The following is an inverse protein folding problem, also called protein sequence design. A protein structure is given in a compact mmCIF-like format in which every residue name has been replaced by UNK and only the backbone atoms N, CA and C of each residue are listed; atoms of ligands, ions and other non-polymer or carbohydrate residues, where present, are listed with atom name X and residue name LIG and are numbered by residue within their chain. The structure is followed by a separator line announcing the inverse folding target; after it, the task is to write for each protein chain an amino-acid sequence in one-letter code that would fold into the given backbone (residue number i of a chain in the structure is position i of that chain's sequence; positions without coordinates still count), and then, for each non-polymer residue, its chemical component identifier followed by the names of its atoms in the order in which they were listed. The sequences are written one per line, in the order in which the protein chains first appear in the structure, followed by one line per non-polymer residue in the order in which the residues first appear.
data_IF_965254154037
#
_entry.id   IF_965254154037
#
_cell.length_a   1.000
_cell.length_b   1.000
_cell.length_c   1.000
_cell.angle_alpha   90.00
_cell.angle_beta   90.00
_cell.angle_gamma   90.00
#
_symmetry.space_group_name_H-M   'P 1'
#
loop_
_entity.id
_entity.type
_entity.pdbx_description
1 polymer ?
#
# COMPACT_ATOMS: atom_id res chain seq x y z
N UNK A 1 -36.38 48.35 -32.70
CA UNK A 1 -35.65 47.30 -32.27
C UNK A 1 -36.20 46.17 -33.55
N UNK A 2 -35.95 46.52 -34.78
CA UNK A 2 -34.95 45.64 -35.47
C UNK A 2 -34.83 44.53 -36.04
N UNK A 3 -35.88 44.48 -37.09
CA UNK A 3 -36.05 43.37 -37.95
C UNK A 3 -35.15 42.79 -38.60
N UNK A 4 -34.26 44.08 -38.63
CA UNK A 4 -32.63 43.79 -39.78
C UNK A 4 -31.96 42.88 -38.79
N UNK A 5 -31.97 43.08 -37.33
CA UNK A 5 -30.91 42.11 -36.67
C UNK A 5 -31.10 40.51 -36.35
N UNK A 6 -32.73 40.72 -36.78
CA UNK A 6 -32.99 39.22 -36.71
C UNK A 6 -32.98 38.13 -38.00
N UNK A 7 -32.97 39.16 -39.18
CA UNK A 7 -32.63 38.76 -40.60
C UNK A 7 -31.17 38.84 -40.77
N UNK A 8 -30.43 39.38 -39.95
CA UNK A 8 -29.01 38.97 -39.99
C UNK A 8 -28.33 37.13 -39.27
N UNK A 9 -28.96 37.44 -38.21
CA UNK A 9 -29.07 36.41 -37.23
C UNK A 9 -29.16 34.53 -38.40
N UNK A 10 -30.22 35.01 -39.05
CA UNK A 10 -30.89 34.05 -39.55
C UNK A 10 -29.91 33.49 -40.92
N UNK A 11 -29.24 34.65 -41.86
CA UNK A 11 -29.01 34.58 -42.74
C UNK A 11 -27.34 34.00 -41.88
N UNK A 12 -26.41 34.81 -41.19
CA UNK A 12 -25.83 33.86 -40.34
C UNK A 12 -25.58 32.15 -40.26
N UNK A 13 -26.92 32.27 -39.04
CA UNK A 13 -27.33 30.50 -38.85
C UNK A 13 -26.60 29.87 -40.66
N UNK A 14 -27.60 30.38 -41.21
CA UNK A 14 -27.86 29.71 -42.71
C UNK A 14 -26.40 29.23 -43.26
N UNK A 15 -25.86 30.64 -43.20
CA UNK A 15 -24.03 30.66 -43.63
C UNK A 15 -23.67 29.07 -43.47
N UNK A 16 -23.74 29.38 -41.40
CA UNK A 16 -23.08 28.46 -40.83
C UNK A 16 -23.79 27.03 -41.18
N UNK A 17 -24.94 26.71 -41.47
CA UNK A 17 -25.43 25.45 -41.63
C UNK A 17 -24.51 25.00 -43.01
N UNK A 18 -24.86 25.85 -44.07
CA UNK A 18 -23.79 25.86 -45.40
C UNK A 18 -22.49 25.59 -45.46
N UNK A 19 -21.84 25.96 -44.71
CA UNK A 19 -20.40 25.73 -43.97
C UNK A 19 -20.21 23.95 -43.75
N UNK A 20 -20.97 23.94 -42.36
CA UNK A 20 -21.30 22.69 -41.56
C UNK A 20 -21.69 21.24 -42.57
N UNK A 21 -22.89 21.63 -44.05
CA UNK A 21 -23.22 20.80 -44.67
C UNK A 21 -21.80 20.45 -45.53
N UNK A 22 -21.05 21.79 -46.07
CA UNK A 22 -20.17 21.37 -47.27
C UNK A 22 -19.27 20.44 -46.54
N UNK A 23 -18.74 21.08 -45.17
CA UNK A 23 -17.65 20.10 -44.16
C UNK A 23 -17.71 18.90 -44.07
N UNK A 24 -19.36 18.73 -43.96
CA UNK A 24 -19.70 16.91 -43.82
C UNK A 24 -19.58 16.07 -45.14
N UNK A 25 -20.06 16.90 -46.28
CA UNK A 25 -19.79 16.24 -47.49
C UNK A 25 -18.85 15.93 -47.91
N UNK A 26 -17.42 16.91 -47.62
CA UNK A 26 -16.32 16.81 -48.03
C UNK A 26 -15.70 15.73 -47.20
N UNK A 27 -16.09 14.91 -45.98
CA UNK A 27 -15.82 14.46 -44.82
C UNK A 27 -15.94 12.67 -45.13
N UNK A 28 -17.73 12.83 -45.92
CA UNK A 28 -17.66 12.34 -46.38
C UNK A 28 -17.51 10.99 -47.64
N UNK A 29 -17.15 12.37 -48.70
CA UNK A 29 -16.29 11.96 -49.48
C UNK A 29 -15.01 11.40 -49.40
N UNK A 30 -13.95 12.08 -48.19
CA UNK A 30 -12.75 11.75 -47.98
C UNK A 30 -13.06 10.22 -47.66
N UNK A 31 -13.96 9.92 -46.63
CA UNK A 31 -14.14 8.30 -45.94
C UNK A 31 -14.35 7.40 -47.14
N UNK A 32 -15.04 7.75 -48.11
CA UNK A 32 -15.28 7.15 -49.21
C UNK A 32 -14.24 6.93 -50.17
N UNK A 33 -13.30 7.67 -50.25
CA UNK A 33 -11.93 7.84 -50.75
C UNK A 33 -10.81 6.56 -50.18
N UNK A 34 -11.19 7.29 -48.95
CA UNK A 34 -10.46 5.50 -47.99
C UNK A 34 -11.10 4.76 -48.07
N UNK A 35 -10.73 4.12 -49.31
CA UNK A 35 -11.80 2.74 -49.76
C UNK A 35 -10.71 1.88 -48.53
N UNK A 36 -10.86 0.42 -49.04
CA UNK A 36 -10.79 -1.11 -47.94
C UNK A 36 -8.97 -1.01 -47.83
N UNK A 37 -8.44 -0.31 -48.37
CA UNK A 37 -6.98 -0.31 -48.05
C UNK A 37 -6.33 0.52 -46.67
N UNK A 38 -6.04 -0.03 -46.18
CA UNK A 38 -5.37 0.29 -44.79
C UNK A 38 -4.34 1.47 -45.41
N UNK A 39 -3.34 2.56 -44.91
CA UNK A 39 -2.53 2.86 -45.40
C UNK A 39 -1.33 1.85 -44.96
N UNK A 40 -0.31 2.24 -45.70
CA UNK A 40 0.98 1.05 -45.96
C UNK A 40 2.10 1.00 -44.87
N UNK A 41 1.82 2.21 -43.68
CA UNK A 41 2.55 2.36 -42.95
C UNK A 41 1.71 0.77 -41.49
N UNK A 42 0.26 1.05 -41.51
CA UNK A 42 -0.78 0.57 -41.02
C UNK A 42 -0.36 -1.44 -41.26
N UNK A 43 -0.57 -1.46 -42.97
CA UNK A 43 -0.30 -2.72 -42.74
C UNK A 43 1.25 -3.24 -42.70
N UNK A 44 2.41 -2.45 -42.48
CA UNK A 44 4.06 -2.89 -41.97
C UNK A 44 3.54 -3.16 -40.57
N UNK A 45 3.07 -2.36 -39.83
CA UNK A 45 2.79 -2.30 -38.71
C UNK A 45 1.89 -3.64 -38.14
N UNK A 46 0.85 -3.98 -38.64
CA UNK A 46 -0.10 -5.50 -38.83
C UNK A 46 0.90 -6.40 -38.90
N UNK A 47 2.33 -6.54 -39.98
CA UNK A 47 2.81 -7.39 -40.86
C UNK A 47 3.92 -7.44 -39.32
N UNK A 48 4.14 -6.41 -39.17
CA UNK A 48 5.41 -6.39 -37.65
C UNK A 48 4.57 -7.40 -36.44
N UNK A 49 3.76 -6.85 -36.04
CA UNK A 49 2.79 -7.25 -35.31
C UNK A 49 2.03 -8.82 -35.21
N UNK A 50 1.66 -9.33 -36.51
CA UNK A 50 1.62 -10.72 -36.62
C UNK A 50 2.51 -11.48 -36.21
N UNK A 51 3.92 -10.83 -36.99
CA UNK A 51 5.35 -12.03 -36.50
C UNK A 51 5.70 -11.69 -35.37
N UNK A 52 5.35 -10.42 -34.27
CA UNK A 52 5.05 -10.50 -32.33
C UNK A 52 4.77 -11.60 -32.32
N UNK A 53 3.40 -11.41 -32.69
CA UNK A 53 2.11 -12.51 -32.27
C UNK A 53 2.32 -14.02 -31.91
N UNK A 54 2.92 -14.38 -33.66
CA UNK A 54 3.53 -15.99 -32.78
C UNK A 54 4.93 -16.31 -32.39
N UNK A 55 5.60 -15.49 -31.88
CA UNK A 55 6.04 -15.84 -30.86
C UNK A 55 6.00 -15.67 -29.63
N UNK A 56 5.21 -14.63 -29.43
CA UNK A 56 4.90 -14.08 -27.70
C UNK A 56 3.59 -14.55 -27.49
N UNK A 57 2.67 -15.08 -28.31
CA UNK A 57 1.50 -15.92 -28.20
C UNK A 57 1.78 -17.04 -26.69
N UNK A 58 2.65 -17.73 -27.34
CA UNK A 58 3.46 -18.81 -26.74
C UNK A 58 4.13 -18.61 -25.49
N UNK A 59 5.17 -17.51 -25.30
CA UNK A 59 5.60 -17.00 -24.03
C UNK A 59 4.73 -16.00 -23.08
N UNK A 60 3.58 -15.40 -23.63
CA UNK A 60 2.35 -14.46 -22.99
C UNK A 60 1.29 -15.29 -22.51
N UNK A 61 1.25 -16.54 -23.02
CA UNK A 61 0.22 -17.48 -22.05
C UNK A 61 1.14 -18.29 -20.93
N UNK A 62 2.08 -17.35 -20.90
CA UNK A 62 3.12 -17.87 -19.41
C UNK A 62 3.76 -16.83 -18.90
N UNK A 63 3.55 -15.99 -19.37
CA UNK A 63 4.12 -14.51 -18.59
C UNK A 63 2.77 -13.53 -18.91
N UNK A 64 2.53 -13.35 -17.74
CA UNK A 64 1.40 -12.80 -17.62
C UNK A 64 1.30 -10.83 -19.03
N UNK A 65 -0.01 -10.67 -18.99
CA UNK A 65 -0.28 -9.48 -18.84
C UNK A 65 1.14 -7.83 -19.17
N UNK A 66 1.43 -8.10 -20.28
CA UNK A 66 2.58 -6.77 -19.99
C UNK A 66 1.65 -5.41 -19.48
N UNK A 67 2.59 -4.96 -18.61
CA UNK A 67 1.78 -2.84 -18.74
C UNK A 67 1.78 -2.49 -19.64
N UNK A 68 3.08 -2.66 -20.99
CA UNK A 68 2.86 -2.13 -21.82
C UNK A 68 2.28 -2.46 -23.17
N UNK A 69 1.54 -4.03 -22.96
CA UNK A 69 0.75 -4.23 -23.68
C UNK A 69 -0.77 -3.98 -23.26
N UNK A 70 -0.78 -4.24 -21.74
CA UNK A 70 -2.41 -3.52 -21.17
C UNK A 70 -2.65 -2.07 -21.35
N UNK A 71 -1.88 -1.01 -21.47
CA UNK A 71 -1.39 0.31 -21.71
C UNK A 71 -1.49 0.33 -23.54
N UNK A 72 -1.54 -0.12 -24.63
CA UNK A 72 -1.47 -0.17 -25.97
C UNK A 72 -3.29 -0.43 -26.21
N UNK A 73 -3.30 -1.45 -25.33
CA UNK A 73 -4.91 -2.26 -25.70
C UNK A 73 -5.63 -1.57 -25.10
N UNK A 74 -5.69 -0.99 -23.78
CA UNK A 74 -6.46 0.20 -23.18
C UNK A 74 -6.72 1.45 -24.18
N UNK A 75 -5.52 1.97 -24.36
CA UNK A 75 -5.63 2.82 -25.41
C UNK A 75 -6.00 3.16 -26.05
N UNK A 76 -5.95 1.78 -27.36
CA UNK A 76 -6.56 0.93 -28.80
C UNK A 76 -8.34 1.44 -28.57
N UNK A 77 -8.59 0.44 -27.35
CA UNK A 77 -10.22 0.33 -27.17
C UNK A 77 -10.54 1.57 -26.43
N UNK A 78 -10.02 2.97 -25.94
CA UNK A 78 -10.39 3.94 -25.79
C UNK A 78 -10.64 4.96 -27.09
N UNK A 79 -9.61 4.79 -28.22
CA UNK A 79 -10.15 5.33 -29.05
C UNK A 79 -11.39 4.46 -30.30
N UNK A 80 -11.54 2.73 -30.01
CA UNK A 80 -12.63 2.59 -30.91
C UNK A 80 -13.86 3.00 -29.93
N UNK A 81 -13.87 2.86 -28.40
CA UNK A 81 -15.01 3.46 -28.30
C UNK A 81 -15.10 5.46 -28.42
N UNK A 82 -14.11 5.77 -28.72
CA UNK A 82 -14.53 7.09 -29.33
C UNK A 82 -15.08 7.31 -30.71
N UNK A 83 -14.75 6.39 -31.64
CA UNK A 83 -14.91 6.49 -32.98
C UNK A 83 -16.55 5.97 -33.32
N UNK A 84 -16.57 4.80 -32.25
CA UNK A 84 -18.22 4.45 -32.14
C UNK A 84 -19.27 5.18 -31.97
N UNK A 85 -18.97 6.47 -30.38
CA UNK A 85 -19.39 7.27 -30.22
C UNK A 85 -19.70 8.31 -31.42
N UNK A 86 -18.92 8.53 -32.48
CA UNK A 86 -18.99 9.61 -33.21
C UNK A 86 -20.01 8.82 -34.39
N UNK A 87 -19.40 7.70 -34.74
CA UNK A 87 -20.39 7.52 -35.53
C UNK A 87 -21.68 6.98 -35.56
N UNK A 88 -22.05 6.50 -33.74
CA UNK A 88 -23.43 6.69 -33.27
C UNK A 88 -24.28 8.12 -33.36
N UNK A 89 -23.05 9.21 -33.49
CA UNK A 89 -23.89 10.42 -33.58
C UNK A 89 -23.89 10.78 -34.78
N UNK A 90 -23.21 10.34 -36.01
CA UNK A 90 -23.60 10.10 -37.48
C UNK A 90 -24.77 9.50 -37.50
N UNK A 91 -25.00 8.56 -37.21
CA UNK A 91 -26.20 7.60 -37.30
C UNK A 91 -27.49 8.10 -36.83
N UNK A 92 -27.66 8.70 -35.62
CA UNK A 92 -28.59 9.35 -35.18
C UNK A 92 -28.84 10.28 -36.04
N UNK A 93 -28.05 11.36 -37.13
CA UNK A 93 -28.71 12.00 -37.66
C UNK A 93 -29.43 11.56 -38.94
N UNK A 94 -29.10 10.89 -39.46
CA UNK A 94 -29.70 9.56 -40.54
C UNK A 94 -30.88 8.68 -40.29
N UNK A 95 -30.85 8.22 -38.69
CA UNK A 95 -32.36 7.59 -38.31
C UNK A 95 -32.27 7.29 -37.22
N UNK A 96 -33.71 7.73 -37.18
CA UNK A 96 -34.18 7.67 -35.63
C UNK A 96 -34.80 6.03 -35.35
N UNK A 97 -33.84 5.57 -34.14
CA UNK A 97 -33.55 4.36 -34.12
C UNK A 97 -32.74 3.86 -32.69
N UNK A 98 -33.69 3.69 -31.59
CA UNK A 98 -33.51 3.19 -30.30
C UNK A 98 -32.08 2.17 -30.25
N UNK A 99 -32.21 1.32 -31.53
CA UNK A 99 -30.73 0.76 -31.10
C UNK A 99 -29.52 1.13 -31.23
N UNK A 100 -29.48 2.55 -31.85
CA UNK A 100 -28.17 3.59 -31.92
C UNK A 100 -27.89 4.00 -30.47
N UNK A 101 -28.54 3.95 -29.96
CA UNK A 101 -28.84 4.59 -28.67
C UNK A 101 -28.33 3.58 -27.60
N UNK A 102 -28.51 2.20 -27.66
CA UNK A 102 -28.51 1.39 -27.08
C UNK A 102 -26.78 1.34 -27.34
N UNK A 103 -25.89 0.96 -28.45
CA UNK A 103 -24.68 0.59 -29.15
C UNK A 103 -24.24 2.43 -28.39
N UNK A 104 -24.93 3.55 -28.25
CA UNK A 104 -23.77 4.78 -27.97
C UNK A 104 -23.82 4.20 -26.39
N UNK A 105 -24.88 4.07 -25.66
CA UNK A 105 -24.28 3.64 -24.37
C UNK A 105 -23.71 2.65 -23.82
N UNK A 106 -23.33 1.36 -24.55
CA UNK A 106 -22.67 0.92 -24.32
C UNK A 106 -20.78 1.27 -24.64
N UNK A 107 -20.76 2.05 -25.90
CA UNK A 107 -19.58 2.47 -26.16
C UNK A 107 -18.84 3.55 -25.18
N UNK A 108 -20.12 4.18 -24.65
CA UNK A 108 -19.76 5.40 -23.28
C UNK A 108 -19.18 4.90 -21.95
N UNK A 109 -19.68 3.74 -21.37
CA UNK A 109 -19.61 2.34 -20.88
C UNK A 109 -17.87 1.77 -20.82
N UNK A 110 -17.79 1.67 -22.72
CA UNK A 110 -16.44 0.76 -22.42
C UNK A 110 -15.52 2.33 -22.38
N UNK A 111 -15.50 2.86 -22.97
CA UNK A 111 -15.32 4.86 -23.07
C UNK A 111 -14.54 4.92 -21.66
N UNK A 112 -15.49 4.87 -20.63
CA UNK A 112 -15.37 5.27 -18.78
C UNK A 112 -14.58 3.75 -18.15
N UNK A 113 -15.07 2.61 -18.91
CA UNK A 113 -13.87 1.70 -18.16
C UNK A 113 -12.26 1.61 -18.76
N UNK A 114 -11.92 2.16 -20.43
CA UNK A 114 -10.59 2.31 -20.63
C UNK A 114 -10.33 3.08 -20.04
N UNK A 115 -10.70 4.38 -19.50
CA UNK A 115 -10.63 5.56 -19.16
C UNK A 115 -9.81 5.17 -17.64
N UNK A 116 -10.47 4.79 -16.83
CA UNK A 116 -10.55 4.04 -15.06
C UNK A 116 -9.04 3.38 -15.81
N UNK A 117 -9.05 2.15 -16.42
CA UNK A 117 -7.96 1.61 -16.16
C UNK A 117 -6.83 2.48 -16.94
N UNK A 118 -6.75 3.23 -17.45
CA UNK A 118 -5.74 3.97 -17.53
C UNK A 118 -5.28 5.20 -16.36
N UNK A 119 -6.38 5.54 -15.89
CA UNK A 119 -5.95 6.73 -14.57
C UNK A 119 -5.73 5.98 -13.24
N UNK A 120 -6.70 4.89 -12.94
CA UNK A 120 -6.61 4.24 -11.98
C UNK A 120 -5.22 2.80 -11.48
N UNK A 121 -5.53 2.13 -13.20
CA UNK A 121 -4.89 1.37 -13.07
C UNK A 121 -3.34 1.35 -13.33
N UNK A 122 -3.15 1.91 -14.54
CA UNK A 122 -2.11 2.11 -15.31
C UNK A 122 -0.93 2.84 -14.53
N UNK A 123 -1.28 4.46 -14.30
CA UNK A 123 -0.53 5.37 -14.33
C UNK A 123 -0.11 5.24 -13.09
N UNK A 124 -0.35 4.64 -11.66
CA UNK A 124 -0.18 4.68 -10.59
C UNK A 124 0.90 3.24 -10.56
N UNK A 125 1.22 2.56 -11.48
CA UNK A 125 1.86 1.36 -11.73
C UNK A 125 3.12 1.72 -12.84
N UNK A 126 2.96 2.73 -13.08
CA UNK A 126 4.22 3.64 -14.03
C UNK A 126 5.17 4.31 -13.31
N UNK A 127 4.18 5.44 -12.29
CA UNK A 127 4.80 6.06 -11.09
C UNK A 127 6.10 5.22 -10.11
N UNK A 128 5.62 4.11 -9.93
CA UNK A 128 5.90 3.00 -8.85
C UNK A 128 7.29 2.40 -9.58
N UNK A 129 6.92 2.33 -11.10
CA UNK A 129 8.21 1.49 -11.95
C UNK A 129 9.13 2.80 -12.54
N UNK A 130 8.93 3.81 -12.40
CA UNK A 130 9.76 5.02 -12.57
C UNK A 130 10.44 5.25 -11.69
N UNK A 131 10.07 5.29 -10.46
CA UNK A 131 10.86 5.13 -9.13
C UNK A 131 12.16 4.23 -8.92
N UNK A 132 11.26 3.29 -9.28
CA UNK A 132 12.13 2.08 -9.02
C UNK A 132 13.20 2.30 -10.20
N UNK A 133 13.26 2.76 -11.36
CA UNK A 133 14.32 2.74 -12.00
C UNK A 133 15.34 4.18 -11.76
N UNK A 134 14.83 4.84 -11.36
CA UNK A 134 15.58 6.19 -11.30
C UNK A 134 15.80 5.50 -10.04
N UNK A 135 16.21 5.22 -9.05
CA UNK A 135 16.51 4.34 -7.87
C UNK A 135 17.74 3.30 -8.21
N UNK A 136 17.39 2.50 -9.24
CA UNK A 136 18.45 1.52 -9.68
C UNK A 136 19.35 2.30 -10.54
N UNK A 137 19.22 3.47 -11.63
CA UNK A 137 20.33 4.32 -11.89
C UNK A 137 20.86 4.99 -11.14
N UNK A 138 20.23 5.82 -9.66
CA UNK A 138 20.86 6.22 -8.75
C UNK A 138 22.10 5.22 -8.42
N UNK A 139 21.81 4.23 -8.20
CA UNK A 139 22.34 3.60 -7.13
C UNK A 139 23.73 3.03 -8.20
N UNK A 140 22.97 3.03 -9.84
CA UNK A 140 24.00 2.60 -10.70
C UNK A 140 25.16 3.74 -11.37
N UNK A 141 24.66 5.02 -10.72
CA UNK A 141 25.64 6.30 -11.04
C UNK A 141 26.37 6.13 -10.05
N UNK A 142 25.67 6.01 -8.90
CA UNK A 142 26.58 6.08 -7.22
C UNK A 142 27.98 4.78 -7.84
N UNK A 143 27.88 3.42 -7.63
CA UNK A 143 28.85 2.44 -8.38
C UNK A 143 29.34 2.92 -9.09
N UNK A 144 29.66 3.94 -10.38
CA UNK A 144 29.89 4.13 -11.21
C UNK A 144 31.24 5.08 -10.34
N UNK A 145 30.70 6.32 -10.03
CA UNK A 145 31.76 6.89 -9.19
C UNK A 145 32.50 6.35 -7.91
N UNK A 146 32.12 5.63 -7.28
CA UNK A 146 32.78 5.05 -6.19
C UNK A 146 34.20 3.86 -7.03
N UNK A 147 34.00 3.73 -8.48
CA UNK A 147 34.70 2.99 -9.34
C UNK A 147 36.03 3.85 -9.64
N UNK A 148 35.12 4.81 -10.11
CA UNK A 148 36.24 5.92 -10.61
C UNK A 148 36.81 6.25 -9.60
N UNK A 149 36.39 6.78 -8.36
CA UNK A 149 37.27 7.54 -7.06
C UNK A 149 37.92 5.86 -7.04
N UNK A 150 37.65 4.92 -6.61
CA UNK A 150 38.62 3.82 -6.22
C UNK A 150 40.05 3.57 -7.15
N UNK A 151 39.70 3.72 -8.78
CA UNK A 151 40.26 4.20 -9.48
C UNK A 151 41.33 4.95 -9.35
N UNK A 152 41.30 6.24 -8.97
CA UNK A 152 41.84 7.19 -8.72
C UNK A 152 42.74 7.33 -7.78
N UNK A 153 42.45 6.46 -6.47
CA UNK A 153 42.61 6.02 -5.40
C UNK A 153 44.04 5.02 -5.53
N UNK A 154 43.78 4.34 -6.43
CA UNK A 154 44.78 3.25 -6.89
C UNK A 154 45.62 3.36 -7.78
N UNK A 155 45.52 4.82 -8.39
CA UNK A 155 46.53 5.37 -9.46
C UNK A 155 47.66 5.88 -8.47
N UNK A 156 47.13 7.19 -7.27
CA UNK A 156 47.36 7.77 -6.62
C UNK A 156 48.74 6.92 -5.72
N UNK A 157 48.18 5.62 -4.92
CA UNK A 157 49.00 5.11 -4.48
C UNK A 157 50.03 4.34 -5.52
N UNK A 158 49.64 4.11 -6.56
CA UNK A 158 50.71 3.86 -7.50
C UNK A 158 51.94 5.09 -7.78
N UNK A 159 51.29 6.61 -7.79
CA UNK A 159 52.10 7.35 -7.74
C UNK A 159 52.91 7.40 -6.72
N UNK A 160 52.87 7.45 -5.45
CA UNK A 160 53.47 7.09 -4.46
C UNK A 160 54.17 6.11 -3.93
N UNK A 161 54.17 4.83 -4.64
CA UNK A 161 54.75 3.79 -4.40
C UNK A 161 56.17 4.02 -5.33
N UNK A 162 56.25 4.99 -5.94
CA UNK A 162 57.50 5.04 -7.15
C UNK A 162 58.29 6.31 -6.17
N UNK A 163 57.63 7.08 -5.16
CA UNK A 163 58.40 8.00 -4.45
C UNK A 163 59.32 7.50 -2.99
N UNK A 164 58.50 6.27 -2.37
CA UNK A 164 59.76 5.88 -1.47
C UNK A 164 60.20 4.55 -1.86
N UNK A 165 61.79 4.92 -1.92
CA UNK A 165 62.44 3.68 -1.52
C UNK A 165 63.19 4.12 -0.73
N UNK A 166 63.34 3.19 0.24
CA UNK A 166 63.99 3.12 1.88
C UNK A 166 63.28 3.01 2.94
N UNK A 167 63.53 1.98 4.00
CA UNK A 167 63.30 2.06 5.20
C UNK A 167 62.05 1.75 5.83
N UNK A 168 61.79 0.40 6.25
CA UNK A 168 61.09 0.10 7.66
C UNK A 168 60.08 -1.08 7.47
N UNK A 169 61.05 -2.22 7.88
CA UNK A 169 60.35 -3.67 8.28
C UNK A 169 60.45 -3.58 9.79
N UNK A 170 59.51 -3.43 10.62
CA UNK A 170 59.38 -4.81 11.74
C UNK A 170 58.00 -4.51 12.44
N UNK A 171 57.16 -5.39 13.09
CA UNK A 171 56.50 -5.98 14.16
C UNK A 171 54.39 -6.10 13.93
N UNK A 172 54.24 -7.17 14.17
CA UNK A 172 53.16 -7.48 14.75
C UNK A 172 53.03 -7.74 16.02
N UNK A 173 51.64 -7.51 16.83
CA UNK A 173 51.54 -8.24 17.92
C UNK A 173 51.27 -6.87 19.09
N UNK A 174 50.03 -6.68 19.23
CA UNK A 174 49.86 -7.03 21.09
C UNK A 174 47.79 -7.00 20.76
N UNK A 175 47.48 -7.69 21.41
CA UNK A 175 46.18 -7.98 21.73
C UNK A 175 45.69 -7.37 23.12
N UNK A 176 44.10 -7.23 23.12
CA UNK A 176 43.46 -7.13 24.13
C UNK A 176 43.59 -5.90 25.34
N UNK A 177 42.73 -5.09 25.45
CA UNK A 177 41.93 -4.58 26.76
C UNK A 177 41.54 -3.24 26.49
N UNK A 178 39.97 -3.19 25.69
CA UNK A 178 39.06 -1.93 26.42
C UNK A 178 38.56 -1.95 25.21
N UNK A 179 37.16 -2.80 26.00
CA UNK A 179 35.76 -2.69 25.14
C UNK A 179 34.67 -3.28 26.38
N UNK A 180 34.48 -2.35 27.39
CA UNK A 180 33.64 -2.63 28.10
C UNK A 180 32.54 -1.06 27.95
N UNK A 181 31.53 -0.75 27.06
CA UNK A 181 30.64 0.21 27.34
C UNK A 181 30.00 1.07 26.00
N UNK A 182 28.66 0.97 25.34
CA UNK A 182 28.47 1.94 24.75
C UNK A 182 28.69 1.88 23.20
N UNK A 183 27.98 1.03 22.15
CA UNK A 183 26.40 1.96 22.15
C UNK A 183 25.90 1.39 20.72
N UNK A 184 24.94 1.14 21.03
CA UNK A 184 23.51 0.87 20.05
C UNK A 184 23.47 0.00 18.83
N UNK A 185 22.47 -0.28 18.49
CA UNK A 185 21.81 -1.48 17.50
C UNK A 185 21.90 -0.80 16.37
N UNK A 186 23.26 -0.42 15.59
CA UNK A 186 22.54 -0.26 13.89
C UNK A 186 23.71 -0.46 12.93
N UNK A 187 24.08 -1.91 13.74
CA UNK A 187 25.33 -2.56 12.96
C UNK A 187 24.62 -3.93 12.14
N UNK A 188 23.19 -4.13 12.26
CA UNK A 188 22.60 -5.13 12.20
C UNK A 188 22.09 -5.51 10.65
N UNK A 189 22.34 -4.40 10.19
CA UNK A 189 21.67 -4.40 8.53
C UNK A 189 23.10 -3.87 7.43
N UNK A 190 24.03 -4.76 7.92
CA UNK A 190 25.53 -4.78 6.60
C UNK A 190 25.35 -6.24 6.52
N UNK A 191 24.28 -7.03 5.40
CA UNK A 191 24.42 -7.97 4.94
C UNK A 191 25.61 -8.10 4.01
N UNK A 192 27.14 -8.12 4.66
CA UNK A 192 27.97 -8.63 3.96
C UNK A 192 28.10 -10.38 4.06
N UNK A 193 28.52 -10.62 3.05
CA UNK A 193 28.68 -12.34 3.08
C UNK A 193 29.63 -12.96 4.16
N UNK A 194 29.52 -13.54 5.58
CA UNK A 194 30.13 -14.34 6.53
C UNK A 194 30.74 -15.37 6.10
N UNK A 195 32.23 -15.45 5.41
CA UNK A 195 33.29 -16.62 5.49
C UNK A 195 33.52 -17.35 6.41
N UNK A 196 33.57 -16.99 7.84
CA UNK A 196 32.97 -18.22 8.78
C UNK A 196 32.36 -19.15 9.01
N UNK A 197 31.16 -18.37 8.24
CA UNK A 197 29.82 -19.54 8.33
C UNK A 197 30.50 -20.93 7.69
N UNK A 198 31.04 -20.81 6.86
CA UNK A 198 31.49 -22.20 5.96
C UNK A 198 32.47 -22.86 6.64
N UNK A 199 33.35 -22.70 7.50
CA UNK A 199 34.19 -23.65 8.23
C UNK A 199 32.92 -24.39 9.60
N UNK A 200 32.45 -25.72 9.29
CA UNK A 200 31.96 -26.35 10.20
C UNK A 200 32.85 -26.83 11.21
N UNK A 201 32.89 -26.31 12.48
CA UNK A 201 33.42 -27.25 14.01
C UNK A 201 32.17 -27.88 13.96
N UNK A 202 32.38 -29.18 14.64
CA UNK A 202 31.49 -29.81 14.38
C UNK A 202 30.82 -29.53 15.89
N UNK A 203 29.27 -30.60 15.50
CA UNK A 203 28.99 -31.14 16.72
C UNK A 203 27.63 -32.12 16.14
N UNK A 204 27.25 -33.02 15.89
CA UNK A 204 25.95 -34.07 15.61
C UNK A 204 25.05 -33.41 16.13
N UNK A 205 23.81 -33.64 15.50
CA UNK A 205 22.72 -34.24 15.37
C UNK A 205 22.11 -34.99 14.39
N UNK A 206 22.43 -35.71 13.72
CA UNK A 206 21.65 -36.56 12.30
C UNK A 206 20.06 -36.30 12.60
N UNK A 207 19.78 -36.02 11.10
CA UNK A 207 18.73 -36.22 10.84
C UNK A 207 18.56 -36.83 9.21
N UNK A 208 19.42 -37.92 9.09
CA UNK A 208 18.67 -38.16 7.39
C UNK A 208 17.56 -38.93 6.83
N UNK A 209 17.05 -38.23 6.30
CA UNK A 209 15.67 -38.81 5.41
C UNK A 209 15.51 -38.18 4.40
N UNK A 210 15.82 -39.33 2.78
CA UNK A 210 15.69 -38.57 1.74
C UNK A 210 15.16 -37.28 1.42
N UNK A 211 15.34 -36.57 -0.03
CA UNK A 211 14.59 -35.58 -0.70
C UNK A 211 14.88 -34.55 -0.50
N UNK A 212 16.21 -33.81 0.25
CA UNK A 212 16.34 -32.29 0.41
C UNK A 212 15.19 -31.49 -0.54
N UNK A 213 14.51 -31.24 -0.29
CA UNK A 213 13.46 -30.13 -1.28
C UNK A 213 13.90 -28.77 -0.66
N UNK A 214 14.54 -27.72 -1.28
CA UNK A 214 14.80 -26.60 -1.09
C UNK A 214 13.87 -25.52 -0.33
N UNK A 215 13.19 -25.43 1.31
CA UNK A 215 12.87 -24.77 1.95
C UNK A 215 13.49 -23.19 1.94
N UNK A 216 12.94 -22.76 0.96
CA UNK A 216 13.61 -21.56 0.96
C UNK A 216 13.17 -20.45 2.69
N UNK A 217 13.76 -19.74 3.16
CA UNK A 217 13.97 -19.17 4.43
C UNK A 217 12.82 -18.54 4.96
N UNK A 218 12.10 -18.54 6.15
CA UNK A 218 10.82 -17.90 6.61
C UNK A 218 11.35 -16.74 6.79
N UNK A 219 11.14 -15.23 5.94
CA UNK A 219 11.89 -13.93 6.31
C UNK A 219 10.50 -13.75 7.11
N UNK A 220 10.21 -13.62 8.37
CA UNK A 220 9.06 -13.01 9.29
C UNK A 220 8.88 -11.37 8.43
N UNK A 221 7.43 -11.07 8.25
CA UNK A 221 7.52 -9.79 7.22
C UNK A 221 7.73 -8.99 8.51
N UNK A 222 8.49 -7.99 8.26
CA UNK A 222 9.31 -7.02 8.82
C UNK A 222 8.37 -5.99 7.74
N UNK A 223 7.92 -4.86 8.69
CA UNK A 223 6.65 -4.00 8.41
C UNK A 223 7.68 -3.11 7.61
N UNK A 224 6.84 -2.61 6.30
CA UNK A 224 8.34 -1.14 5.83
C UNK A 224 8.03 -0.54 6.78
N UNK A 225 9.38 0.72 6.62
CA UNK A 225 9.39 1.35 6.76
C UNK A 225 8.35 2.75 7.09
N UNK A 226 7.10 2.79 7.31
CA UNK A 226 6.49 3.98 7.81
C UNK A 226 6.92 5.06 7.97
N UNK A 227 6.72 6.76 7.50
CA UNK A 227 7.00 7.66 8.45
C UNK A 227 6.92 7.49 9.70
N UNK A 228 6.67 6.82 10.71
CA UNK A 228 5.83 7.13 12.08
C UNK A 228 6.72 6.67 12.85
N UNK A 229 7.86 5.91 13.16
CA UNK A 229 8.97 6.04 14.15
C UNK A 229 8.79 7.01 14.90
N UNK A 230 8.31 8.34 15.04
CA UNK A 230 7.87 9.21 16.08
C UNK A 230 6.88 9.15 16.75
N UNK A 231 5.73 8.14 16.45
CA UNK A 231 4.21 7.21 16.90
C UNK A 231 5.19 6.26 18.37
N UNK A 232 6.17 5.85 18.04
CA UNK A 232 6.23 4.83 19.20
C UNK A 232 6.41 5.15 20.62
N UNK A 233 7.08 6.45 20.74
CA UNK A 233 6.45 7.34 22.61
C UNK A 233 5.33 7.24 22.38
N UNK A 234 4.84 7.63 21.99
CA UNK A 234 2.49 8.16 22.26
C UNK A 234 2.30 6.68 22.38
N UNK A 235 2.57 5.75 21.66
CA UNK A 235 2.28 4.19 22.34
C UNK A 235 2.66 4.16 23.53
N UNK A 236 3.80 3.94 23.95
CA UNK A 236 3.66 3.47 25.50
C UNK A 236 3.06 4.38 26.58
N UNK A 237 2.99 5.42 26.00
CA UNK A 237 1.59 6.26 27.47
C UNK A 237 0.32 5.69 27.30
N UNK A 238 -0.15 5.12 26.21
CA UNK A 238 -1.62 4.29 25.64
C UNK A 238 -1.53 2.77 26.94
N UNK A 239 0.19 2.57 27.13
CA UNK A 239 0.28 1.14 28.04
C UNK A 239 -0.29 1.10 29.32
N UNK A 240 -0.11 2.63 29.90
CA UNK A 240 -0.95 2.78 31.27
C UNK A 240 -2.42 2.38 31.41
N UNK A 241 -2.83 1.54 31.01
CA UNK A 241 -4.15 0.46 31.59
C UNK A 241 -5.08 1.10 32.57
N UNK A 242 -5.96 2.14 31.83
CA UNK A 242 -7.00 2.58 32.81
C UNK A 242 -7.56 1.28 33.67
N UNK A 243 -7.99 1.95 34.94
CA UNK A 243 -8.57 0.94 36.18
C UNK A 243 -10.01 0.40 35.37
N UNK A 244 -10.29 -0.62 35.32
CA UNK A 244 -11.08 -1.31 34.98
C UNK A 244 -12.62 -0.71 35.92
N UNK A 245 -12.37 -0.64 37.32
CA UNK A 245 -13.45 0.03 38.22
C UNK A 245 -13.63 1.72 37.70
N UNK A 246 -12.56 2.16 37.20
CA UNK A 246 -12.62 3.53 36.78
C UNK A 246 -13.83 3.88 35.87
N UNK A 247 -13.66 2.89 34.52
CA UNK A 247 -13.97 3.07 33.36
C UNK A 247 -15.14 2.57 33.41
N UNK A 248 -15.81 1.89 34.37
CA UNK A 248 -17.39 1.37 34.83
C UNK A 248 -17.83 2.83 35.30
N UNK A 249 -17.01 3.39 36.32
CA UNK A 249 -17.52 4.57 36.89
C UNK A 249 -18.03 5.60 35.90
N UNK A 250 -17.12 5.85 35.16
CA UNK A 250 -17.35 6.74 33.73
C UNK A 250 -18.37 6.46 32.90
N UNK A 251 -18.64 5.25 32.98
CA UNK A 251 -19.99 4.56 32.29
C UNK A 251 -21.35 5.00 33.09
N UNK A 252 -21.92 4.34 34.34
CA UNK A 252 -22.19 4.94 35.63
C UNK A 252 -22.40 6.34 35.67
N UNK A 253 -21.65 7.40 35.64
CA UNK A 253 -21.68 8.80 35.87
C UNK A 253 -22.28 9.31 34.16
N UNK A 254 -21.61 8.76 33.48
CA UNK A 254 -22.27 9.12 31.74
C UNK A 254 -23.53 9.24 31.70
N UNK A 255 -24.32 10.20 31.33
CA UNK A 255 -25.58 10.06 30.62
C UNK A 255 -25.47 9.37 29.36
N UNK A 256 -24.25 9.20 28.75
CA UNK A 256 -24.52 8.56 27.55
C UNK A 256 -25.32 7.40 27.48
N UNK A 257 -25.95 7.38 26.52
CA UNK A 257 -26.25 5.22 26.24
C UNK A 257 -24.95 4.55 25.76
N UNK A 258 -25.00 3.60 26.46
CA UNK A 258 -24.10 2.54 26.66
C UNK A 258 -24.87 1.25 25.24
N UNK A 259 -23.81 1.14 24.48
CA UNK A 259 -24.06 0.18 23.59
C UNK A 259 -23.61 -1.61 24.33
N UNK A 260 -25.31 -2.24 24.28
CA UNK A 260 -24.99 -3.56 24.95
C UNK A 260 -25.53 -4.37 24.00
N UNK A 261 -24.51 -5.09 23.83
CA UNK A 261 -25.33 -6.64 22.90
C UNK A 261 -26.66 -7.19 23.36
N UNK A 262 -27.06 -7.80 22.36
CA UNK A 262 -28.19 -8.89 22.58
C UNK A 262 -27.90 -10.11 23.52
N UNK A 263 -28.47 -10.40 24.50
CA UNK A 263 -28.56 -11.07 25.64
C UNK A 263 -28.64 -12.59 25.30
N UNK A 264 -28.54 -12.96 23.71
CA UNK A 264 -28.10 -13.90 23.53
C UNK A 264 -26.75 -14.48 22.45
N UNK A 265 -26.22 -12.87 22.53
CA UNK A 265 -25.23 -12.85 21.54
C UNK A 265 -23.78 -13.21 22.53
N UNK A 266 -24.13 -12.85 23.44
CA UNK A 266 -22.80 -13.04 24.48
C UNK A 266 -22.39 -14.42 25.30
N UNK A 267 -23.66 -15.22 24.42
CA UNK A 267 -23.23 -16.71 25.43
C UNK A 267 -22.56 -17.50 24.60
N UNK A 268 -21.23 -18.18 24.48
CA UNK A 268 -20.47 -18.70 24.26
C UNK A 268 -20.94 -20.78 24.86
N UNK A 269 -19.99 -21.70 23.58
CA UNK A 269 -20.22 -22.65 24.01
C UNK A 269 -21.74 -23.44 24.74
N UNK A 270 -23.12 -22.73 23.85
CA UNK A 270 -24.20 -23.20 24.49
C UNK A 270 -24.38 -23.16 26.06
N UNK A 271 -23.70 -22.25 26.63
CA UNK A 271 -24.07 -21.64 28.20
C UNK A 271 -23.13 -22.06 29.09
N UNK A 272 -21.93 -22.50 28.51
CA UNK A 272 -20.80 -22.81 29.04
C UNK A 272 -20.36 -21.32 29.84
N UNK A 273 -19.79 -20.70 28.87
CA UNK A 273 -18.90 -19.66 29.19
C UNK A 273 -20.15 -18.15 28.60
N UNK A 274 -19.73 -17.11 29.25
CA UNK A 274 -20.30 -15.99 28.46
C UNK A 274 -19.21 -15.10 28.76
N UNK A 275 -19.45 -14.35 27.34
CA UNK A 275 -18.28 -13.54 26.82
C UNK A 275 -18.17 -11.63 27.76
N UNK A 276 -16.84 -12.04 28.09
CA UNK A 276 -16.88 -10.20 28.97
C UNK A 276 -17.14 -8.78 28.13
N UNK A 277 -17.26 -7.82 28.50
CA UNK A 277 -17.30 -6.49 27.75
C UNK A 277 -16.10 -6.15 27.23
N UNK A 278 -14.84 -6.43 27.82
CA UNK A 278 -13.46 -6.79 27.00
C UNK A 278 -13.59 -7.62 26.36
N UNK A 279 -14.24 -8.65 25.83
CA UNK A 279 -13.93 -9.76 24.87
C UNK A 279 -15.14 -9.35 23.61
N UNK A 280 -16.02 -8.55 23.95
CA UNK A 280 -17.03 -7.85 23.03
C UNK A 280 -15.87 -7.06 22.14
N UNK A 281 -15.37 -6.22 23.20
CA UNK A 281 -15.12 -4.83 22.42
C UNK A 281 -13.48 -5.48 21.33
N UNK A 282 -13.29 -6.84 21.95
CA UNK A 282 -12.11 -7.39 20.79
C UNK A 282 -12.09 -8.29 19.75
N UNK A 283 -13.55 -8.69 19.82
CA UNK A 283 -14.20 -9.72 19.11
C UNK A 283 -14.60 -8.64 18.16
N UNK A 284 -15.38 -7.01 18.31
CA UNK A 284 -15.73 -6.21 17.20
C UNK A 284 -14.23 -5.59 16.83
N UNK A 285 -13.48 -5.33 17.72
CA UNK A 285 -12.25 -5.12 16.46
C UNK A 285 -11.69 -5.71 15.76
N UNK A 286 -11.68 -7.23 15.85
CA UNK A 286 -11.38 -8.12 14.98
C UNK A 286 -12.00 -8.06 13.99
N UNK A 287 -13.50 -8.13 13.93
CA UNK A 287 -14.63 -8.00 13.22
C UNK A 287 -14.32 -7.10 12.24
N UNK A 288 -13.98 -5.68 12.71
CA UNK A 288 -13.63 -4.03 11.95
C UNK A 288 -12.74 -4.66 11.49
N UNK A 289 -11.35 -5.39 11.17
CA UNK A 289 -10.11 -5.28 11.33
C UNK A 289 -10.36 -6.85 9.58
N UNK A 290 -11.35 -7.88 9.80
CA UNK A 290 -11.48 -8.54 9.08
C UNK A 290 -12.32 -7.92 8.09
N UNK A 291 -13.25 -7.25 8.60
CA UNK A 291 -14.42 -6.36 7.12
C UNK A 291 -13.72 -5.25 6.33
N UNK A 292 -12.70 -4.48 7.29
CA UNK A 292 -11.52 -3.18 6.37
C UNK A 292 -10.71 -4.04 5.80
N UNK A 293 -10.45 -5.15 5.91
CA UNK A 293 -9.10 -5.90 5.02
C UNK A 293 -9.40 -6.69 4.12
N UNK A 294 -10.95 -7.44 4.20
CA UNK A 294 -11.64 -8.49 3.57
C UNK A 294 -10.97 -10.00 3.84
N UNK A 295 -10.01 -9.97 4.83
CA UNK A 295 -9.35 -11.36 4.90
C UNK A 295 -9.39 -11.92 6.55
N UNK A 296 -9.99 -13.44 6.60
CA UNK A 296 -10.05 -13.64 7.81
C UNK A 296 -8.67 -13.88 9.13
N UNK A 297 -8.54 -13.66 9.80
CA UNK A 297 -7.38 -13.74 11.43
C UNK A 297 -7.48 -15.41 10.76
N UNK A 298 -5.70 -15.77 10.89
CA UNK A 298 -6.50 -17.64 11.17
C UNK A 298 -6.04 -17.90 12.65
N UNK A 299 -7.04 -18.95 12.96
CA UNK A 299 -7.44 -19.52 14.19
C UNK A 299 -5.67 -19.31 15.52
N UNK A 300 -4.84 -19.73 14.87
CA UNK A 300 -3.61 -19.52 15.20
C UNK A 300 -3.14 -18.59 16.07
N UNK A 301 -3.51 -17.37 15.44
CA UNK A 301 -3.78 -15.76 16.11
C UNK A 301 -4.93 -15.29 17.10
N UNK A 302 -5.80 -15.95 16.45
CA UNK A 302 -6.59 -15.43 17.25
C UNK A 302 -6.92 -16.60 18.91
N UNK A 303 -6.22 -17.81 18.47
CA UNK A 303 -6.51 -18.42 19.73
C UNK A 303 -6.17 -17.72 21.17
N UNK A 304 -6.82 -17.75 22.16
CA UNK A 304 -6.49 -17.23 23.57
C UNK A 304 -5.42 -18.13 24.15
N UNK A 305 -4.45 -18.15 24.67
CA UNK A 305 -3.05 -18.66 25.15
C UNK A 305 -3.90 -19.29 26.05
N UNK A 306 -3.23 -20.75 26.60
CA UNK A 306 -4.02 -21.57 27.73
C UNK A 306 -4.05 -21.10 29.01
N UNK A 307 -3.18 -19.96 29.78
CA UNK A 307 -2.85 -18.94 30.09
C UNK A 307 -3.65 -17.94 30.55
N UNK A 308 -4.30 -17.24 29.55
CA UNK A 308 -5.74 -15.97 29.95
C UNK A 308 -6.39 -17.05 29.84
N UNK A 309 -6.68 -18.31 29.10
CA UNK A 309 -7.85 -19.01 29.51
C UNK A 309 -7.99 -19.66 30.70
N UNK A 310 -7.01 -19.89 31.39
CA UNK A 310 -7.15 -20.12 32.90
C UNK A 310 -7.16 -19.24 34.05
N UNK A 311 -6.80 -17.79 33.79
CA UNK A 311 -7.28 -16.62 34.01
C UNK A 311 -8.53 -15.69 34.23
N UNK A 312 -9.19 -16.43 32.81
CA UNK A 312 -10.74 -16.67 32.60
C UNK A 312 -11.38 -16.69 33.38
N UNK A 313 -10.98 -18.05 33.52
CA UNK A 313 -11.97 -19.11 34.46
C UNK A 313 -11.73 -18.68 35.90
N UNK A 314 -10.87 -18.32 36.20
CA UNK A 314 -10.78 -18.32 37.10
C UNK A 314 -11.71 -16.39 37.95
N UNK A 315 -11.33 -15.52 36.92
CA UNK A 315 -11.76 -14.29 37.25
C UNK A 315 -12.95 -14.10 36.99
N UNK A 316 -13.27 -14.63 35.51
CA UNK A 316 -14.63 -14.52 34.90
C UNK A 316 -15.90 -15.02 35.61
N UNK A 317 -17.32 -14.31 35.98
CA UNK A 317 -18.07 -15.15 36.47
C UNK A 317 -19.30 -13.94 35.83
N UNK A 318 -20.22 -15.04 35.19
CA UNK A 318 -21.36 -14.68 34.38
C UNK A 318 -21.03 -13.57 33.44
N UNK A 319 -19.72 -13.59 32.65
CA UNK A 319 -19.68 -12.38 32.00
C UNK A 319 -18.66 -10.95 32.19
N UNK A 320 -18.72 -10.92 33.83
CA UNK A 320 -18.26 -10.10 34.62
C UNK A 320 -17.11 -10.31 34.64
N UNK A 321 -16.04 -9.65 34.98
CA UNK A 321 -14.94 -9.94 35.41
C UNK A 321 -14.20 -9.39 36.59
N UNK A 322 -14.21 -9.92 37.34
CA UNK A 322 -13.81 -9.87 38.85
C UNK A 322 -12.18 -9.56 39.23
N UNK A 323 -11.48 -9.65 38.49
CA UNK A 323 -10.07 -9.82 38.40
C UNK A 323 -9.66 -8.21 39.16
N UNK A 324 -10.95 -7.22 39.35
CA UNK A 324 -10.21 -5.69 39.57
C UNK A 324 -9.84 -6.26 41.28
N UNK A 325 -10.86 -6.96 41.84
CA UNK A 325 -10.24 -7.37 43.43
C UNK A 325 -9.33 -8.02 43.94
N UNK A 326 -8.74 -8.89 43.00
CA UNK A 326 -7.80 -9.71 43.35
C UNK A 326 -6.39 -8.61 42.67
N UNK A 327 -6.70 -7.91 42.35
CA UNK A 327 -5.03 -6.95 42.01
C UNK A 327 -4.49 -5.65 43.08
N UNK A 328 -3.59 -6.02 43.52
CA UNK A 328 -3.04 -4.67 44.29
C UNK A 328 -2.41 -3.28 44.13
N UNK A 329 -3.20 -3.16 42.88
CA UNK A 329 -2.54 -1.66 42.09
C UNK A 329 -3.41 -0.77 42.88
N UNK A 330 -2.69 0.22 43.38
CA UNK A 330 -3.23 1.27 44.22
C UNK A 330 -3.69 2.01 43.16
N UNK A 331 -5.18 2.31 43.40
CA UNK A 331 -5.92 3.02 42.77
C UNK A 331 -5.38 4.37 42.20
N UNK A 332 -4.80 5.54 43.39
CA UNK A 332 -4.25 6.80 43.52
C UNK A 332 -2.96 6.68 42.71
N UNK A 333 -2.36 5.76 41.68
CA UNK A 333 -1.03 5.80 41.25
C UNK A 333 -1.84 5.88 39.53
N UNK A 334 -2.74 4.54 39.45
CA UNK A 334 -3.29 4.45 38.02
C UNK A 334 -4.38 5.63 37.50
N UNK A 335 -4.94 6.22 39.35
CA UNK A 335 -6.65 6.88 38.68
C UNK A 335 -6.28 8.22 38.23
N UNK A 336 -5.01 8.66 37.85
CA UNK A 336 -4.18 9.50 37.48
C UNK A 336 -4.08 10.85 38.52
N UNK A 337 -3.83 10.58 39.68
CA UNK A 337 -3.95 11.20 40.40
C UNK A 337 -2.26 11.43 40.44
N UNK A 338 -1.07 11.52 39.50
CA UNK A 338 0.11 11.89 39.62
C UNK A 338 -0.12 13.11 40.43
N UNK A 339 0.44 13.42 41.26
CA UNK A 339 0.57 14.75 42.48
C UNK A 339 0.99 15.93 41.78
N UNK A 340 -0.52 16.26 40.92
CA UNK A 340 0.06 17.72 40.39
C UNK A 340 0.97 18.54 41.18
N UNK A 341 1.75 18.83 40.52
CA UNK A 341 3.04 19.88 40.50
C UNK A 341 2.60 20.83 41.87
N UNK A 342 2.68 21.52 42.60
CA UNK A 342 2.17 22.02 43.90
C UNK A 342 1.79 23.55 43.01
N UNK A 343 0.71 23.51 43.06
CA UNK A 343 -0.26 24.64 42.09
C UNK A 343 0.41 26.06 42.78
N UNK A 344 0.63 27.14 42.46
CA UNK A 344 0.29 28.38 43.15
C UNK A 344 -0.82 28.96 43.49
N UNK A 345 -1.11 29.32 44.34
CA UNK A 345 -2.17 29.82 45.58
C UNK A 345 -3.15 30.68 44.20
N UNK A 346 -2.34 31.34 43.29
CA UNK A 346 -3.15 32.03 42.12
C UNK A 346 -3.96 30.97 41.34
N UNK A 347 -3.46 30.27 41.14
CA UNK A 347 -3.52 29.10 40.47
C UNK A 347 -4.90 28.60 40.61
N UNK A 348 -4.85 28.14 41.97
CA UNK A 348 -6.00 27.39 43.27
C UNK A 348 -6.66 28.39 43.16
N UNK A 349 -6.84 29.94 43.28
CA UNK A 349 -8.03 31.00 43.23
C UNK A 349 -8.68 30.77 42.31
N UNK A 350 -7.81 30.88 40.88
CA UNK A 350 -8.72 31.13 39.57
C UNK A 350 -9.25 29.96 39.42
N UNK A 351 -8.68 28.77 39.53
CA UNK A 351 -9.78 27.64 39.33
C UNK A 351 -10.85 27.29 40.13
N UNK A 352 -10.81 28.13 41.59
CA UNK A 352 -11.99 28.16 42.17
C UNK A 352 -13.30 29.26 41.75
N UNK A 353 -12.83 29.87 40.96
CA UNK A 353 -13.41 31.29 40.76
C UNK A 353 -13.87 30.43 39.66
N UNK A 354 -13.59 30.29 38.58
CA UNK A 354 -14.06 29.29 37.22
C UNK A 354 -14.62 28.33 37.27
N UNK A 355 -14.89 27.69 38.14
CA UNK A 355 -16.08 27.08 38.87
C UNK A 355 -17.12 27.01 39.51
#
# INVERSE_FOLDING_TARGET
MSKQSVDQLLDGVSSSIKSTSKSVDALIEAIDSYGTEYPEMVENLRSSLAKHDTENEQKAASAGVSLLSLKNSSLLGYLDALSLIVQSKLDALQIDGDKVEEMRAQAVQNSVVHRVTLDKGIKPLEKRLNYQLDKLMDTYRRREREEEEAKEKAQAREEDKCSEGADGADSADSAEEDADMLENDSAGLRFRPNAAGFIRKGADKRHEGAGAKYRPPKISAALPPSMQEEQNESKQEGRQRNLQSMDEYLRQVGDAPSVEASVGATIINGGRDMKSQKQIEKEQEVTRYEEENFVRLPASKAKESKRDRDKRMRNEFFGEDWSMFGNSRDISDAGGIKRKRKQSAWQRARKRMDK
#
